data_IF_628746539868
#
_entry.id   IF_628746539868
#
_cell.length_a   1.000
_cell.length_b   1.000
_cell.length_c   1.000
_cell.angle_alpha   90.00
_cell.angle_beta   90.00
_cell.angle_gamma   90.00
#
_symmetry.space_group_name_H-M   'P 1'
#
loop_
_entity.id
_entity.type
_entity.pdbx_description
1 polymer ?
#
# COMPACT_ATOMS: atom_id res chain seq x y z
N UNK A 1 19.18 8.57 3.21
CA UNK A 1 18.14 8.40 2.14
C UNK A 1 19.16 8.36 0.76
N UNK A 2 18.74 7.67 -0.36
CA UNK A 2 19.19 7.60 -1.73
C UNK A 2 17.93 7.93 -2.60
N UNK A 3 18.39 7.83 -3.79
CA UNK A 3 17.24 8.42 -4.94
C UNK A 3 17.70 6.86 -6.05
N UNK A 4 16.94 6.39 -6.71
CA UNK A 4 16.81 5.50 -7.78
C UNK A 4 16.00 6.03 -8.69
N UNK A 5 16.83 5.90 -10.05
CA UNK A 5 16.03 5.93 -11.33
C UNK A 5 15.07 4.51 -11.45
N UNK A 6 13.61 4.89 -11.67
CA UNK A 6 13.11 4.50 -12.11
C UNK A 6 11.66 4.88 -13.26
N UNK A 7 10.95 4.38 -13.90
CA UNK A 7 9.92 4.90 -14.56
C UNK A 7 8.61 4.82 -13.74
N UNK A 8 8.47 4.36 -12.79
CA UNK A 8 7.28 4.38 -11.72
C UNK A 8 7.88 4.07 -10.64
N UNK A 9 6.57 4.45 -9.47
CA UNK A 9 7.63 4.34 -8.11
C UNK A 9 6.98 2.43 -7.67
N UNK A 10 6.10 1.78 -8.21
CA UNK A 10 6.34 0.44 -8.53
C UNK A 10 7.30 -0.13 -8.90
N UNK A 11 7.99 0.54 -9.85
CA UNK A 11 9.47 -0.28 -10.81
C UNK A 11 10.57 0.62 -9.47
N UNK A 12 10.13 1.46 -8.92
CA UNK A 12 11.66 1.91 -7.91
C UNK A 12 11.62 0.84 -6.65
N UNK A 13 10.29 0.25 -5.99
CA UNK A 13 10.69 -0.64 -5.40
C UNK A 13 11.60 -2.07 -5.73
N UNK A 14 11.06 -2.49 -7.09
CA UNK A 14 12.17 -3.68 -7.58
C UNK A 14 13.60 -3.21 -7.63
N UNK A 15 13.76 -1.98 -8.57
CA UNK A 15 14.93 -1.59 -8.63
C UNK A 15 15.95 -1.35 -7.50
N UNK A 16 15.26 -0.52 -6.39
CA UNK A 16 16.10 -1.00 -5.23
C UNK A 16 15.91 -2.29 -4.45
N UNK A 17 15.66 -3.00 -4.86
CA UNK A 17 15.62 -4.15 -4.14
C UNK A 17 15.29 -4.40 -3.01
N UNK A 18 13.84 -3.81 -2.67
CA UNK A 18 13.17 -4.07 -1.27
C UNK A 18 12.88 -4.96 -1.28
N UNK A 19 13.19 -5.36 0.33
CA UNK A 19 12.77 -7.22 0.74
C UNK A 19 12.05 -6.88 1.53
N UNK A 20 11.34 -5.39 1.70
CA UNK A 20 11.11 -5.07 3.19
C UNK A 20 9.90 -6.01 4.07
N UNK A 21 8.76 -6.89 3.11
CA UNK A 21 7.76 -7.90 4.00
C UNK A 21 8.82 -8.72 4.68
N UNK A 22 9.78 -8.31 5.62
CA UNK A 22 10.45 -9.22 6.56
C UNK A 22 9.40 -10.60 7.44
N UNK A 23 9.91 -11.13 6.85
CA UNK A 23 8.96 -12.22 7.44
C UNK A 23 7.66 -12.65 6.83
N UNK A 24 7.17 -11.96 6.29
CA UNK A 24 5.55 -12.24 5.32
C UNK A 24 5.95 -12.84 3.33
N UNK A 25 6.67 -12.17 2.74
CA UNK A 25 6.72 -12.56 1.71
C UNK A 25 8.02 -12.46 1.35
N UNK A 26 9.03 -12.49 0.03
CA UNK A 26 10.13 -11.89 0.15
C UNK A 26 9.93 -11.81 -1.71
N UNK A 27 9.16 -12.22 -2.45
CA UNK A 27 8.54 -11.65 -3.98
C UNK A 27 8.61 -10.56 -4.09
N UNK A 28 9.27 -9.24 -4.07
CA UNK A 28 9.49 -8.25 -4.29
C UNK A 28 8.57 -7.75 -5.43
N UNK A 29 8.70 -8.59 -6.97
CA UNK A 29 7.93 -7.95 -7.73
C UNK A 29 6.57 -8.35 -7.78
N UNK A 30 5.82 -9.35 -6.68
CA UNK A 30 4.66 -9.14 -6.49
C UNK A 30 3.82 -8.07 -6.12
N UNK A 31 5.05 -7.54 -5.29
CA UNK A 31 4.63 -5.82 -4.43
C UNK A 31 4.81 -5.15 -5.12
N UNK A 32 5.48 -4.83 -6.31
CA UNK A 32 5.48 -3.96 -7.35
C UNK A 32 4.72 -4.20 -8.56
N UNK A 33 3.80 -5.50 -8.83
CA UNK A 33 2.32 -5.58 -9.22
C UNK A 33 1.61 -4.85 -9.21
N UNK A 34 1.23 -5.40 -7.49
CA UNK A 34 0.38 -4.69 -7.14
C UNK A 34 0.34 -3.51 -6.65
N UNK A 35 1.27 -2.66 -6.37
CA UNK A 35 1.44 -1.04 -6.52
C UNK A 35 1.35 -0.46 -7.79
N UNK A 36 1.70 -1.52 -9.14
CA UNK A 36 1.77 -0.28 -10.23
C UNK A 36 -0.10 -0.69 -10.39
N UNK A 37 -0.81 -1.74 -10.23
CA UNK A 37 -2.27 -1.63 -10.80
C UNK A 37 -2.82 -0.51 -9.66
N UNK A 38 -2.24 -0.58 -8.59
CA UNK A 38 -3.20 0.83 -7.64
C UNK A 38 -2.21 2.34 -8.09
N UNK A 39 -1.13 2.03 -8.80
CA UNK A 39 -0.79 3.46 -9.86
C UNK A 39 -1.73 3.79 -10.98
N UNK A 40 -1.96 2.43 -11.87
CA UNK A 40 -3.58 2.76 -12.91
C UNK A 40 -4.56 2.72 -11.99
N UNK A 41 -4.83 2.37 -11.12
CA UNK A 41 -6.64 2.58 -10.68
C UNK A 41 -6.81 3.25 -9.93
N UNK A 42 -5.78 4.12 -9.52
CA UNK A 42 -5.82 5.26 -8.06
C UNK A 42 -5.27 6.27 -8.06
N UNK A 43 -4.29 6.09 -8.89
CA UNK A 43 -3.40 6.76 -8.89
C UNK A 43 -2.12 7.07 -8.16
N UNK A 44 -2.08 5.79 -7.39
CA UNK A 44 -1.01 6.02 -6.16
C UNK A 44 0.79 6.17 -6.66
N UNK A 45 1.33 7.03 -5.85
CA UNK A 45 2.67 6.81 -5.85
C UNK A 45 3.46 6.67 -4.60
N UNK A 46 4.79 5.70 -5.08
CA UNK A 46 5.37 5.89 -4.05
C UNK A 46 6.53 7.07 -3.13
N UNK A 47 6.12 7.24 -2.03
CA UNK A 47 6.45 8.29 -1.23
C UNK A 47 7.96 8.15 -0.51
N UNK A 48 7.54 6.93 0.08
CA UNK A 48 8.88 6.44 1.29
C UNK A 48 8.69 5.21 1.05
N UNK A 49 10.30 4.21 1.05
CA UNK A 49 10.39 2.92 1.07
C UNK A 49 11.19 2.70 2.76
N UNK A 50 10.81 2.51 3.33
CA UNK A 50 12.10 1.95 5.14
C UNK A 50 11.98 0.34 4.91
N UNK A 51 12.45 0.30 5.95
CA UNK A 51 12.83 -1.49 6.35
C UNK A 51 12.26 -2.32 6.01
N UNK A 52 11.01 -1.99 7.00
CA UNK A 52 9.51 -2.33 7.03
C UNK A 52 8.43 -1.92 6.51
N UNK A 53 8.45 -0.56 5.73
CA UNK A 53 7.26 0.38 5.70
C UNK A 53 7.28 0.58 4.22
N UNK A 54 6.33 0.93 3.92
CA UNK A 54 5.79 1.53 2.47
C UNK A 54 4.88 2.48 2.41
N UNK A 55 4.69 4.09 2.31
CA UNK A 55 3.99 4.19 1.91
C UNK A 55 3.75 5.11 0.81
N UNK A 56 2.41 5.42 0.23
CA UNK A 56 1.58 5.80 -1.11
C UNK A 56 1.18 7.24 -0.85
N UNK A 57 1.39 8.08 -1.85
CA UNK A 57 0.37 8.91 -1.87
C UNK A 57 -1.03 8.55 -2.64
N UNK A 58 -2.10 8.85 -3.11
CA UNK A 58 -3.01 8.73 -3.62
C UNK A 58 -3.99 9.46 -4.01
N UNK A 59 -4.01 9.82 -5.54
CA UNK A 59 -4.78 10.82 -6.64
C UNK A 59 -6.37 10.47 -6.00
N UNK A 60 -6.89 9.44 -6.38
CA UNK A 60 -8.38 9.42 -6.49
C UNK A 60 -8.48 8.15 -5.32
N UNK A 61 -8.46 8.08 -3.87
CA UNK A 61 -9.00 7.40 -3.28
C UNK A 61 -10.07 6.58 -3.84
N UNK A 62 -10.61 5.27 -3.32
CA UNK A 62 -11.97 4.82 -3.67
C UNK A 62 -12.81 5.23 -2.95
N UNK A 63 -14.08 5.43 -3.64
CA UNK A 63 -15.06 6.29 -3.26
C UNK A 63 -16.30 5.03 -3.26
N UNK A 64 -17.20 5.15 -2.42
CA UNK A 64 -18.41 4.64 -2.27
C UNK A 64 -18.11 3.06 -1.19
N UNK A 65 -19.36 2.73 -0.76
CA UNK A 65 -19.76 1.51 0.07
C UNK A 65 -19.09 0.37 -0.47
N UNK A 66 -19.45 0.17 -2.00
CA UNK A 66 -19.01 -1.29 -2.73
C UNK A 66 -17.49 -1.40 -3.15
N UNK A 67 -17.17 -0.30 -3.37
CA UNK A 67 -15.23 -0.23 -3.54
C UNK A 67 -14.35 -0.27 -2.59
N UNK A 68 -14.54 0.43 -1.39
CA UNK A 68 -13.74 0.87 -0.49
C UNK A 68 -13.79 -0.91 0.54
N UNK A 69 -14.53 -1.77 0.61
CA UNK A 69 -14.70 -2.81 1.16
C UNK A 69 -13.33 -4.24 0.62
N UNK A 70 -13.35 -3.50 -1.01
CA UNK A 70 -13.05 -4.36 -2.16
C UNK A 70 -11.39 -3.97 -1.65
N UNK A 71 -11.41 -2.78 -1.97
CA UNK A 71 -9.66 -2.19 -1.37
C UNK A 71 -9.21 -2.25 -0.56
N UNK A 72 -10.08 -2.48 0.51
CA UNK A 72 -9.55 -2.91 1.76
C UNK A 72 -9.33 -4.42 2.31
N UNK A 73 -9.90 -4.96 1.29
CA UNK A 73 -9.30 -6.58 1.12
C UNK A 73 -7.96 -6.73 0.64
N UNK A 74 -7.92 -6.22 -0.35
CA UNK A 74 -6.49 -6.11 -1.37
C UNK A 74 -5.41 -5.81 -0.06
N UNK A 75 -5.69 -4.18 0.34
CA UNK A 75 -4.64 -3.92 1.20
C UNK A 75 -4.72 -4.57 2.69
N UNK A 76 -5.89 -5.89 3.06
CA UNK A 76 -5.06 -6.73 3.92
C UNK A 76 -4.21 -8.17 3.45
N UNK A 77 -5.00 -8.22 2.36
CA UNK A 77 -3.89 -9.01 1.51
C UNK A 77 -2.61 -8.92 1.51
N UNK A 78 -2.31 -7.83 0.98
CA UNK A 78 -1.12 -7.38 1.04
C UNK A 78 -0.38 -6.75 2.00
N UNK A 79 -0.78 -6.41 2.89
CA UNK A 79 -0.28 -6.26 4.86
C UNK A 79 -1.05 -5.78 5.50
N UNK A 80 -1.40 -7.72 6.05
CA UNK A 80 -2.47 -7.50 7.48
C UNK A 80 -2.29 -6.82 8.53
N UNK A 81 -1.06 -6.35 8.73
CA UNK A 81 -0.57 -5.44 10.22
C UNK A 81 -0.77 -4.39 9.50
N UNK A 82 -1.56 -3.20 8.71
CA UNK A 82 -1.74 -2.43 8.90
C UNK A 82 -3.23 -2.40 9.16
N UNK A 83 -3.96 -3.42 9.06
CA UNK A 83 -5.43 -3.37 9.76
C UNK A 83 -5.71 -4.28 11.55
N UNK A 84 -4.85 -5.37 11.10
CA UNK A 84 -4.82 -6.03 12.94
C UNK A 84 -4.00 -4.72 13.95
N UNK A 85 -3.04 -3.77 13.17
CA UNK A 85 -2.69 -2.99 14.60
C UNK A 85 -3.23 -1.64 13.98
N UNK A 86 -4.02 -1.47 13.30
CA UNK A 86 -4.31 0.07 12.43
C UNK A 86 -4.72 0.87 13.21
N UNK A 87 -4.78 0.93 14.51
CA UNK A 87 -5.97 1.31 15.41
C UNK A 87 -7.60 1.72 15.49
N UNK A 88 -7.94 2.67 15.71
CA UNK A 88 -9.62 2.64 16.16
C UNK A 88 -10.39 1.24 16.03
N UNK A 89 -10.09 0.14 14.94
CA UNK A 89 -10.94 -0.74 15.52
C UNK A 89 -10.38 -1.45 14.04
N UNK A 90 -9.99 -2.98 14.73
CA UNK A 90 -8.80 -3.88 13.88
C UNK A 90 -10.14 -4.63 13.03
N UNK A 91 -11.11 -3.84 12.25
CA UNK A 91 -12.08 -4.61 11.33
C UNK A 91 -11.65 -4.10 10.04
N UNK A 92 -11.88 -5.22 9.14
CA UNK A 92 -11.77 -4.36 7.67
C UNK A 92 -12.84 -3.02 7.36
N UNK A 93 -13.60 -3.14 7.66
CA UNK A 93 -15.57 -2.54 7.54
C UNK A 93 -14.66 -0.89 7.97
N UNK A 94 -13.91 -0.51 9.12
CA UNK A 94 -13.83 0.41 9.95
C UNK A 94 -12.96 0.42 9.14
N UNK A 95 -11.68 -0.08 8.36
CA UNK A 95 -10.58 0.17 7.76
C UNK A 95 -11.08 0.88 6.38
N UNK A 96 -12.04 -0.01 5.29
CA UNK A 96 -12.35 0.44 4.76
C UNK A 96 -13.54 1.92 4.51
N UNK A 97 -14.28 2.16 5.79
CA UNK A 97 -14.21 3.44 6.25
C UNK A 97 -12.99 4.50 5.85
N UNK A 98 -12.33 4.52 6.51
CA UNK A 98 -10.64 5.32 6.55
C UNK A 98 -10.44 5.34 5.82
N UNK A 99 -10.12 4.56 4.69
CA UNK A 99 -9.89 5.05 3.24
C UNK A 99 -10.38 5.85 2.55
N UNK A 100 -11.72 5.63 2.28
CA UNK A 100 -12.50 6.81 1.56
C UNK A 100 -12.26 8.12 2.21
N UNK A 101 -12.59 8.44 0.73
CA UNK A 101 -12.70 10.39 0.51
C UNK A 101 -11.92 11.10 0.85
N UNK A 102 -11.10 11.14 1.72
CA UNK A 102 -10.51 11.99 2.56
C UNK A 102 -9.25 11.70 3.18
N UNK A 103 -8.36 10.12 2.86
CA UNK A 103 -7.41 10.30 3.31
C UNK A 103 -6.15 9.68 2.00
N UNK A 104 -5.25 10.78 0.88
CA UNK A 104 -4.97 10.57 -0.23
C UNK A 104 -3.45 9.67 0.32
N UNK A 105 -3.17 9.05 1.33
CA UNK A 105 -2.13 8.48 1.75
C UNK A 105 -2.25 6.83 2.56
N UNK A 106 -1.72 6.24 1.65
CA UNK A 106 -1.78 4.67 2.47
C UNK A 106 -0.23 4.18 3.26
N UNK A 107 -0.57 3.87 4.47
CA UNK A 107 0.92 3.77 5.12
C UNK A 107 0.39 2.02 5.56
N UNK A 108 1.85 1.15 4.72
CA UNK A 108 1.96 -0.05 5.36
C UNK A 108 3.14 -0.17 6.15
N UNK A 109 3.05 -1.11 7.34
CA UNK A 109 3.80 -2.40 7.54
C UNK A 109 4.16 -3.35 8.19
N UNK A 110 5.17 -3.71 8.05
CA UNK A 110 5.03 -5.26 8.92
C UNK A 110 6.08 -5.58 9.97
N UNK A 111 5.67 -6.23 10.67
CA UNK A 111 6.47 -6.28 12.23
C UNK A 111 6.43 -7.62 12.52
#
# INVERSE_FOLDING_TARGET
MGLVAAASGAEALTTVGWAGPCDYDNDTPKFSEVVRDWEHRFGARVMAVGFSTLRLSVVTPPVGEHEAPLVAAEHFAFCPDAIRQGGRSHTLAAYAERITGSHPRWDFWWD
#
